data_IF_564137731435
#
_entry.id   IF_564137731435
#
_cell.length_a   1.000
_cell.length_b   1.000
_cell.length_c   1.000
_cell.angle_alpha   90.00
_cell.angle_beta   90.00
_cell.angle_gamma   90.00
#
_symmetry.space_group_name_H-M   'P 1'
#
loop_
_entity.id
_entity.type
_entity.pdbx_description
1 polymer ?
#
# COMPACT_ATOMS: atom_id res chain seq x y z
N UNK A 1 -2.17 15.39 -3.96
CA UNK A 1 -1.72 16.39 -3.27
C UNK A 1 -2.68 17.60 -3.33
N UNK A 2 -3.27 17.73 -1.77
CA UNK A 2 -4.17 18.70 -1.37
C UNK A 2 -4.12 19.88 -1.32
N UNK A 3 -4.68 20.79 -1.69
CA UNK A 3 -5.27 22.02 -1.98
C UNK A 3 -4.64 23.21 -0.37
N UNK A 4 -4.66 22.17 0.17
CA UNK A 4 -4.57 22.98 2.03
C UNK A 4 -2.71 22.98 2.09
N UNK A 5 -2.06 21.85 1.44
CA UNK A 5 -0.68 21.59 1.68
C UNK A 5 -0.11 22.45 0.53
N UNK A 6 -0.28 22.82 -0.30
CA UNK A 6 0.25 24.03 -1.25
C UNK A 6 0.21 25.13 -0.65
N UNK A 7 -1.23 25.83 -0.30
CA UNK A 7 -1.06 26.87 0.60
C UNK A 7 -0.24 27.22 1.61
N UNK A 8 0.12 26.18 2.59
CA UNK A 8 0.97 26.14 3.68
C UNK A 8 2.34 26.30 2.89
N UNK A 9 2.94 25.69 1.89
CA UNK A 9 4.38 25.45 1.13
C UNK A 9 4.34 26.80 0.67
N UNK A 10 3.22 27.99 0.28
CA UNK A 10 3.44 28.56 -0.35
C UNK A 10 3.90 29.96 0.66
N UNK A 11 3.93 29.99 2.16
CA UNK A 11 4.60 30.65 3.10
C UNK A 11 3.63 30.95 3.53
N UNK A 12 1.82 30.73 3.28
CA UNK A 12 0.96 31.43 3.81
C UNK A 12 0.18 30.63 5.76
N UNK A 13 0.47 31.41 6.68
CA UNK A 13 0.49 31.04 8.15
C UNK A 13 -1.22 30.06 8.57
N UNK A 14 -1.81 30.86 7.76
CA UNK A 14 -3.32 29.89 7.90
C UNK A 14 -4.28 29.13 7.00
N UNK A 15 -5.20 28.63 7.57
CA UNK A 15 -5.41 27.58 6.40
C UNK A 15 -6.56 28.31 5.61
N UNK A 16 -7.04 28.21 4.08
CA UNK A 16 -7.82 28.42 3.29
C UNK A 16 -9.40 28.51 3.77
N UNK A 17 -10.38 28.54 3.53
CA UNK A 17 -11.25 28.71 3.47
C UNK A 17 -11.70 27.28 2.69
N UNK A 18 -12.33 26.47 2.97
CA UNK A 18 -12.65 25.21 2.26
C UNK A 18 -14.37 24.89 2.02
N UNK A 19 -14.99 25.54 0.74
CA UNK A 19 -16.55 25.16 0.68
C UNK A 19 -16.65 24.04 0.10
N UNK A 20 -17.56 23.05 0.84
CA UNK A 20 -18.09 21.80 0.59
C UNK A 20 -18.89 22.15 -0.83
N UNK A 21 -19.07 21.83 -1.99
CA UNK A 21 -19.91 21.53 -3.05
C UNK A 21 -20.34 20.23 -3.09
N UNK A 22 -22.04 19.84 -2.85
CA UNK A 22 -21.94 18.23 -3.05
C UNK A 22 -23.23 18.35 -4.63
N UNK A 23 -22.39 17.83 -5.32
CA UNK A 23 -23.12 17.88 -6.74
C UNK A 23 -24.55 16.60 -6.85
N UNK A 24 -25.65 16.23 -6.76
CA UNK A 24 -26.69 15.10 -7.20
C UNK A 24 -26.67 15.28 -8.70
N UNK A 25 -26.56 14.20 -9.57
CA UNK A 25 -26.97 13.81 -10.50
C UNK A 25 -27.81 12.43 -10.87
N UNK A 26 -28.93 12.29 -10.25
CA UNK A 26 -29.66 11.43 -9.75
C UNK A 26 -30.80 11.69 -10.46
N UNK A 27 -31.66 10.64 -10.97
CA UNK A 27 -33.01 10.50 -11.88
C UNK A 27 -34.12 11.21 -11.46
N UNK A 28 -34.15 11.16 -10.44
CA UNK A 28 -35.30 12.50 -9.52
C UNK A 28 -34.76 13.72 -9.29
N UNK A 29 -36.18 14.05 -9.92
CA UNK A 29 -35.60 15.79 -9.56
C UNK A 29 -37.15 16.22 -9.07
N UNK A 30 -37.17 17.37 -8.22
CA UNK A 30 -36.11 17.55 -7.68
C UNK A 30 -35.36 16.66 -6.32
N UNK A 31 -34.04 16.57 -5.41
CA UNK A 31 -33.59 16.17 -4.97
C UNK A 31 -34.91 15.75 -3.97
N UNK A 32 -35.68 14.50 -3.47
CA UNK A 32 -36.45 14.16 -2.41
C UNK A 32 -36.08 14.36 -1.27
N UNK A 33 -34.34 14.08 -0.97
CA UNK A 33 -34.30 13.96 0.53
C UNK A 33 -33.74 15.06 1.46
N UNK A 34 -33.71 14.56 2.62
CA UNK A 34 -32.80 16.38 3.62
C UNK A 34 -31.85 16.31 2.89
N UNK A 35 -31.03 17.77 3.41
CA UNK A 35 -29.99 18.53 2.62
C UNK A 35 -29.51 18.44 3.95
N UNK A 36 -29.62 18.27 5.40
CA UNK A 36 -29.57 18.40 6.21
C UNK A 36 -29.28 17.10 6.77
N UNK A 37 -27.55 16.02 6.68
CA UNK A 37 -27.32 14.93 6.56
C UNK A 37 -27.52 14.32 7.91
N UNK A 38 -27.37 15.66 9.17
CA UNK A 38 -28.05 14.75 10.53
C UNK A 38 -29.36 14.45 10.67
N UNK A 39 -30.18 14.61 9.55
CA UNK A 39 -31.66 13.93 9.57
C UNK A 39 -31.23 12.31 9.08
N UNK A 40 -30.69 11.69 8.75
CA UNK A 40 -30.52 10.98 8.21
C UNK A 40 -29.92 9.64 9.71
N UNK A 41 -29.55 10.26 10.89
CA UNK A 41 -29.80 9.63 11.77
C UNK A 41 -30.88 9.28 12.78
N UNK A 42 -30.87 8.11 13.49
CA UNK A 42 -32.17 7.88 14.38
C UNK A 42 -32.05 8.52 15.65
N UNK A 43 -31.08 8.66 15.32
CA UNK A 43 -30.63 10.09 16.78
C UNK A 43 -29.84 10.97 16.65
N UNK A 44 -30.57 12.46 15.99
CA UNK A 44 -29.89 13.28 15.61
C UNK A 44 -29.50 14.52 16.49
N UNK A 45 -29.71 14.09 18.12
CA UNK A 45 -28.91 14.88 19.08
C UNK A 45 -27.64 14.24 19.52
N UNK A 46 -27.29 12.85 19.28
CA UNK A 46 -25.97 12.31 19.46
C UNK A 46 -25.45 12.89 18.53
N UNK A 47 -26.35 12.66 17.10
CA UNK A 47 -25.22 13.29 15.81
C UNK A 47 -24.98 14.37 15.66
N UNK A 48 -25.33 15.31 16.09
CA UNK A 48 -25.18 16.74 16.26
C UNK A 48 -24.15 16.91 17.63
N UNK A 49 -23.66 16.23 18.55
CA UNK A 49 -23.27 16.25 19.72
C UNK A 49 -21.50 15.96 18.90
N UNK A 50 -21.41 14.79 17.86
CA UNK A 50 -20.20 14.34 17.24
C UNK A 50 -19.60 15.03 16.72
N UNK A 51 -20.75 15.47 15.42
CA UNK A 51 -20.08 15.91 14.54
C UNK A 51 -19.96 17.37 14.54
N UNK A 52 -20.73 18.37 15.32
CA UNK A 52 -21.10 20.07 14.99
C UNK A 52 -19.15 20.28 16.28
N UNK A 53 -18.60 18.92 17.02
CA UNK A 53 -17.54 19.71 17.84
C UNK A 53 -16.44 19.57 17.09
N UNK A 54 -15.33 20.12 17.83
CA UNK A 54 -13.73 20.00 16.79
C UNK A 54 -13.58 18.20 16.87
N UNK A 55 -13.02 18.06 15.68
CA UNK A 55 -12.75 17.06 15.42
C UNK A 55 -11.43 16.51 16.62
N UNK A 56 -11.75 15.05 16.98
CA UNK A 56 -10.57 14.44 17.73
C UNK A 56 -10.14 13.57 17.17
N UNK A 57 -8.50 14.80 17.09
CA UNK A 57 -7.22 13.25 16.68
C UNK A 57 -7.10 12.36 17.66
N UNK A 58 -7.12 11.02 17.02
CA UNK A 58 -6.82 9.69 18.02
C UNK A 58 -4.99 9.56 17.67
N UNK A 59 -4.36 10.12 17.81
CA UNK A 59 -2.80 9.18 18.06
C UNK A 59 -2.69 7.68 18.45
N UNK A 60 -3.19 6.85 17.39
CA UNK A 60 -3.13 5.47 17.71
C UNK A 60 -1.83 5.01 17.94
N UNK A 61 -0.93 5.71 18.15
CA UNK A 61 0.61 5.44 18.70
C UNK A 61 0.73 5.29 20.02
N UNK A 62 0.34 6.15 20.42
CA UNK A 62 -0.31 6.80 22.46
C UNK A 62 -1.28 5.58 23.00
N UNK A 63 -2.06 4.86 22.40
CA UNK A 63 -2.54 3.78 22.44
C UNK A 63 -2.01 2.34 23.02
N UNK A 64 -2.68 1.90 24.31
CA UNK A 64 -1.81 0.68 24.85
C UNK A 64 -2.87 -0.75 23.79
N UNK A 65 -1.58 -1.32 23.25
CA UNK A 65 -2.42 -2.76 22.62
C UNK A 65 -3.50 -3.42 23.11
N UNK A 66 -3.42 -3.73 24.56
CA UNK A 66 -4.58 -4.11 25.41
C UNK A 66 -5.76 -3.18 25.30
N UNK A 67 -5.91 -1.77 24.81
CA UNK A 67 -7.08 -0.68 24.87
C UNK A 67 -7.21 -1.35 23.77
N UNK A 68 -6.63 -1.38 22.61
CA UNK A 68 -7.26 -1.26 20.95
C UNK A 68 -7.75 -2.49 20.66
N UNK A 69 -6.90 -4.13 21.56
CA UNK A 69 -8.13 -4.93 21.75
C UNK A 69 -9.53 -5.02 22.04
N UNK A 70 -10.18 -4.58 22.76
CA UNK A 70 -11.12 -3.97 23.34
C UNK A 70 -12.19 -3.79 22.37
N UNK A 71 -11.47 -2.75 21.13
CA UNK A 71 -12.45 -2.28 20.57
C UNK A 71 -13.27 -3.28 19.20
N UNK A 72 -12.97 -4.24 19.34
CA UNK A 72 -13.84 -5.36 18.72
C UNK A 72 -13.31 -5.37 17.19
N UNK A 73 -14.43 -4.54 16.04
CA UNK A 73 -14.18 -4.48 14.96
C UNK A 73 -13.19 -3.61 14.44
N UNK A 74 -12.76 -2.30 15.38
CA UNK A 74 -11.83 -1.81 15.29
C UNK A 74 -10.13 -2.17 15.45
N UNK A 75 -10.22 -2.94 16.42
CA UNK A 75 -8.95 -3.66 16.55
C UNK A 75 -8.21 -3.65 15.53
N UNK A 76 -8.27 -4.57 14.82
CA UNK A 76 -7.32 -4.95 14.08
C UNK A 76 -6.72 -4.38 12.54
N UNK A 77 -7.63 -3.16 12.22
CA UNK A 77 -6.95 -2.21 11.22
C UNK A 77 -6.18 -1.33 12.67
N UNK A 78 -6.62 -1.07 13.32
CA UNK A 78 -6.35 -0.05 14.17
C UNK A 78 -4.65 -0.42 14.85
N UNK A 79 -4.39 -1.64 15.19
CA UNK A 79 -3.03 -2.31 15.21
C UNK A 79 -2.51 -2.31 14.37
N UNK A 80 -3.24 -2.52 12.93
CA UNK A 80 -1.86 -2.56 12.06
C UNK A 80 -1.56 -1.04 11.12
N UNK A 81 -2.13 -0.34 11.66
CA UNK A 81 -1.99 1.14 11.58
C UNK A 81 -1.05 1.66 12.13
N UNK A 82 -1.08 1.31 13.59
CA UNK A 82 -0.47 1.80 14.93
C UNK A 82 1.26 1.25 14.23
N UNK A 83 1.38 -0.42 13.68
CA UNK A 83 2.19 -0.93 13.74
C UNK A 83 2.95 -0.74 11.85
N UNK A 84 2.19 0.04 11.02
CA UNK A 84 2.64 -0.27 9.49
C UNK A 84 3.75 0.69 9.24
N UNK A 85 4.18 1.84 10.40
CA UNK A 85 5.39 2.58 9.43
C UNK A 85 6.88 1.80 10.88
N UNK A 86 6.97 0.59 11.03
CA UNK A 86 7.46 -0.03 12.15
C UNK A 86 8.67 -0.90 10.72
N UNK A 87 10.16 -0.67 10.98
CA UNK A 87 10.43 -1.56 10.08
C UNK A 87 10.50 -2.97 9.79
N UNK A 88 10.12 -3.49 11.46
CA UNK A 88 9.44 -4.99 11.37
C UNK A 88 8.22 -5.07 11.89
N UNK A 89 7.09 -5.48 11.56
CA UNK A 89 5.84 -5.39 11.65
C UNK A 89 5.48 -7.41 12.42
N UNK A 90 6.38 -8.48 12.83
CA UNK A 90 6.96 -10.02 13.03
C UNK A 90 6.62 -9.84 14.46
N UNK A 91 6.00 -8.36 15.31
CA UNK A 91 5.50 -8.79 16.33
C UNK A 91 4.14 -8.28 16.63
N UNK A 92 3.50 -8.23 16.20
CA UNK A 92 1.63 -8.23 15.39
C UNK A 92 1.52 -9.25 15.10
N UNK A 93 2.11 -10.74 14.81
CA UNK A 93 1.64 -11.62 14.26
C UNK A 93 0.48 -12.36 14.93
N UNK A 94 0.78 -13.02 16.90
CA UNK A 94 0.33 -13.19 17.40
C UNK A 94 -1.32 -12.55 18.12
N UNK A 95 -1.28 -10.87 17.67
CA UNK A 95 -2.11 -10.35 17.71
C UNK A 95 -3.16 -10.21 17.04
N UNK A 96 -2.60 -10.22 15.73
CA UNK A 96 -3.49 -10.67 14.23
C UNK A 96 -4.48 -12.04 14.49
N UNK A 97 -3.12 -12.48 14.27
CA UNK A 97 -3.78 -14.08 14.47
C UNK A 97 -5.01 -14.08 15.72
N UNK A 98 -4.89 -13.89 17.10
CA UNK A 98 -5.81 -13.91 17.99
C UNK A 98 -7.09 -13.20 17.59
N UNK A 99 -7.33 -12.01 16.94
CA UNK A 99 -7.96 -11.04 15.92
C UNK A 99 -9.12 -11.70 15.42
N UNK A 100 -8.29 -11.98 14.39
CA UNK A 100 -8.93 -13.20 13.30
C UNK A 100 -9.59 -14.09 13.83
N UNK A 101 -9.34 -14.85 14.51
CA UNK A 101 -9.78 -15.84 14.92
C UNK A 101 -11.40 -15.41 16.29
N UNK A 102 -11.61 -13.72 16.24
CA UNK A 102 -13.11 -13.20 16.53
C UNK A 102 -14.36 -13.32 15.49
N UNK A 103 -15.28 -13.71 16.24
CA UNK A 103 -16.45 -13.80 15.16
C UNK A 103 -16.60 -12.02 14.65
N UNK A 104 -15.79 -10.87 14.43
CA UNK A 104 -15.85 -9.59 14.38
C UNK A 104 -15.97 -9.31 12.94
N UNK A 105 -15.01 -9.90 11.66
CA UNK A 105 -14.64 -9.85 10.57
C UNK A 105 -15.19 -10.95 9.70
N UNK A 106 -15.52 -10.00 8.19
CA UNK A 106 -15.85 -10.72 7.09
C UNK A 106 -14.50 -10.82 6.67
N UNK A 107 -14.50 -12.19 5.64
CA UNK A 107 -13.46 -12.19 4.70
C UNK A 107 -13.31 -11.04 4.21
N UNK A 108 -14.27 -10.29 3.07
CA UNK A 108 -14.29 -9.10 2.25
C UNK A 108 -13.46 -8.03 3.20
N UNK A 109 -13.60 -7.60 4.49
CA UNK A 109 -12.46 -6.74 5.70
C UNK A 109 -11.38 -7.71 5.81
N UNK A 110 -11.52 -8.90 6.14
CA UNK A 110 -9.71 -9.59 6.48
C UNK A 110 -9.22 -9.50 5.16
N UNK A 111 -9.50 -9.51 3.86
CA UNK A 111 -8.78 -9.36 2.73
C UNK A 111 -8.59 -7.70 2.61
N UNK A 112 -9.15 -6.86 2.80
CA UNK A 112 -9.16 -5.44 2.55
C UNK A 112 -8.13 -5.36 3.63
N UNK A 113 -8.28 -5.63 5.17
CA UNK A 113 -6.78 -5.42 5.91
C UNK A 113 -5.51 -5.54 5.21
N UNK A 114 -5.64 -6.87 4.93
CA UNK A 114 -4.32 -7.66 4.47
C UNK A 114 -4.14 -7.31 3.34
N UNK A 115 -4.65 -6.86 1.95
CA UNK A 115 -4.29 -5.80 1.19
C UNK A 115 -3.45 -4.44 1.22
N UNK A 116 -4.39 -3.87 2.63
CA UNK A 116 -3.65 -2.79 2.84
C UNK A 116 -1.85 -3.23 4.23
N UNK A 117 -2.30 -4.26 4.50
CA UNK A 117 -1.00 -4.84 5.35
C UNK A 117 0.47 -5.40 4.08
N UNK A 118 0.08 -5.88 3.35
CA UNK A 118 1.06 -6.04 1.95
C UNK A 118 1.26 -4.55 1.06
N UNK A 119 0.15 -3.91 0.91
CA UNK A 119 0.61 -2.64 0.66
C UNK A 119 1.51 -1.76 1.29
N UNK A 120 1.27 -1.27 2.70
CA UNK A 120 2.27 -0.53 3.30
C UNK A 120 2.85 -0.73 3.95
N UNK A 121 2.85 -2.34 4.57
CA UNK A 121 3.85 -2.45 6.01
C UNK A 121 5.07 -2.79 5.21
N UNK A 122 6.05 -3.60 6.42
CA UNK A 122 6.99 -3.89 5.97
C UNK A 122 7.28 -5.12 7.47
N UNK A 123 7.88 -6.41 7.10
CA UNK A 123 9.08 -6.96 7.69
C UNK A 123 10.18 -7.68 7.39
N UNK A 124 10.98 -8.50 8.14
CA UNK A 124 12.37 -8.49 7.68
C UNK A 124 12.23 -9.90 6.92
N UNK A 125 10.91 -11.25 7.02
CA UNK A 125 10.67 -12.22 6.55
C UNK A 125 9.46 -12.41 5.98
N UNK A 126 9.02 -11.04 5.06
CA UNK A 126 7.88 -11.04 3.96
C UNK A 126 6.91 -12.19 4.52
N UNK A 127 7.54 -13.44 3.23
CA UNK A 127 6.83 -14.55 2.91
C UNK A 127 6.22 -15.08 3.90
N UNK A 128 7.18 -15.35 5.15
CA UNK A 128 7.10 -16.18 6.61
C UNK A 128 6.02 -15.32 7.64
N UNK A 129 6.30 -14.26 7.79
CA UNK A 129 5.04 -13.12 8.03
C UNK A 129 3.37 -13.41 8.02
N UNK A 130 3.51 -12.77 6.41
CA UNK A 130 1.99 -13.65 5.97
C UNK A 130 1.97 -14.86 5.58
N UNK A 131 2.39 -15.53 5.34
CA UNK A 131 2.36 -17.16 5.19
C UNK A 131 1.60 -17.77 6.90
N UNK A 132 2.52 -17.11 8.06
CA UNK A 132 2.32 -17.82 9.25
C UNK A 132 1.11 -17.37 9.77
N UNK A 133 0.18 -15.78 9.28
CA UNK A 133 -1.04 -15.41 9.78
C UNK A 133 -1.99 -16.01 9.02
N UNK A 134 -1.52 -16.22 7.61
CA UNK A 134 -2.93 -17.21 6.30
C UNK A 134 -3.07 -18.77 7.10
N UNK A 135 -1.80 -19.34 7.36
CA UNK A 135 -2.24 -20.81 8.07
C UNK A 135 -2.43 -20.80 9.33
N UNK A 136 -2.70 -19.81 9.94
CA UNK A 136 -3.03 -19.57 11.90
C UNK A 136 -4.21 -18.90 11.72
N UNK A 137 -4.95 -18.38 10.90
CA UNK A 137 -6.31 -17.95 10.80
C UNK A 137 -7.07 -19.02 9.99
N UNK A 138 -7.73 -19.95 10.52
CA UNK A 138 -8.67 -21.05 10.25
C UNK A 138 -9.96 -20.49 9.79
N UNK A 139 -10.11 -19.52 10.33
CA UNK A 139 -12.00 -18.77 10.18
C UNK A 139 -11.84 -17.88 8.94
N UNK A 140 -10.73 -17.47 8.35
CA UNK A 140 -10.21 -16.66 6.76
C UNK A 140 -9.29 -17.47 5.75
N UNK A 141 -8.77 -18.70 6.23
CA UNK A 141 -8.33 -19.30 5.42
C UNK A 141 -8.18 -19.14 3.84
N UNK A 142 -9.54 -19.78 3.73
CA UNK A 142 -9.67 -19.43 2.22
C UNK A 142 -9.47 -18.29 1.76
N UNK A 143 -10.14 -16.92 2.13
CA UNK A 143 -9.44 -15.49 1.59
C UNK A 143 -8.48 -15.50 1.26
N UNK A 144 -7.61 -15.76 2.93
CA UNK A 144 -6.41 -15.66 3.09
C UNK A 144 -5.72 -16.54 1.87
N UNK A 145 -5.81 -17.12 1.93
CA UNK A 145 -4.90 -18.43 0.70
C UNK A 145 -5.43 -18.09 -0.65
N UNK A 146 -6.58 -17.18 -0.99
CA UNK A 146 -6.21 -16.49 -2.56
C UNK A 146 -5.54 -15.73 -2.60
N UNK A 147 -5.55 -14.65 -1.28
CA UNK A 147 -4.80 -13.55 -1.62
C UNK A 147 -3.19 -14.34 -1.74
N UNK A 148 -2.96 -15.13 -1.12
CA UNK A 148 -1.35 -15.65 -0.76
C UNK A 148 -1.14 -16.16 -2.02
N UNK A 149 -1.94 -17.01 -2.63
CA UNK A 149 -1.69 -17.73 -4.38
C UNK A 149 -1.77 -16.35 -5.25
N UNK A 150 -2.37 -15.25 -5.63
CA UNK A 150 -2.34 -14.42 -6.19
C UNK A 150 -1.02 -13.89 -6.20
N UNK A 151 -0.16 -13.42 -5.04
CA UNK A 151 0.90 -12.77 -5.00
C UNK A 151 1.88 -13.48 -5.59
N UNK A 152 2.41 -14.75 -5.33
CA UNK A 152 2.88 -15.64 -5.29
C UNK A 152 2.76 -15.97 -7.09
N UNK A 153 2.13 -16.07 -7.81
CA UNK A 153 1.71 -15.86 -8.99
C UNK A 153 2.24 -14.67 -10.09
N UNK A 154 1.57 -13.66 -8.88
CA UNK A 154 2.31 -12.25 -9.46
C UNK A 154 3.97 -12.05 -9.47
N UNK A 155 4.43 -11.96 -8.45
CA UNK A 155 5.58 -12.50 -8.10
C UNK A 155 6.67 -13.46 -9.17
N UNK A 156 6.23 -14.54 -9.63
CA UNK A 156 6.67 -15.18 -10.66
C UNK A 156 6.56 -14.67 -11.67
N UNK A 157 5.76 -14.01 -11.93
CA UNK A 157 5.51 -13.05 -13.22
C UNK A 157 6.05 -12.06 -13.87
N UNK A 158 6.53 -11.72 -12.23
CA UNK A 158 7.36 -10.30 -12.31
C UNK A 158 9.21 -10.51 -12.35
N UNK A 159 9.15 -11.96 -11.61
CA UNK A 159 10.79 -12.03 -11.85
C UNK A 159 11.14 -12.81 -13.10
N UNK A 160 10.04 -13.58 -14.05
CA UNK A 160 10.19 -13.88 -15.50
C UNK A 160 10.17 -12.45 -16.54
N UNK A 161 9.44 -11.52 -16.07
CA UNK A 161 9.59 -9.49 -16.75
C UNK A 161 11.07 -9.20 -16.14
N UNK A 162 11.31 -9.19 -15.07
CA UNK A 162 12.78 -8.79 -14.91
C UNK A 162 13.99 -9.59 -15.43
N UNK A 163 13.63 -11.05 -15.52
CA UNK A 163 14.84 -11.73 -15.79
C UNK A 163 14.77 -12.16 -16.66
N UNK A 164 13.81 -11.67 -18.18
CA UNK A 164 13.95 -11.02 -19.62
C UNK A 164 14.79 -10.20 -19.75
N UNK A 165 14.49 -9.34 -18.83
CA UNK A 165 15.10 -7.66 -19.11
C UNK A 165 16.35 -7.31 -18.58
N UNK A 166 16.78 -8.22 -17.16
CA UNK A 166 18.44 -8.38 -17.22
C UNK A 166 19.03 -9.22 -18.10
N UNK A 167 18.64 -10.35 -18.94
CA UNK A 167 19.13 -11.16 -19.96
C UNK A 167 18.93 -10.30 -21.10
N UNK A 168 18.16 -8.96 -21.47
CA UNK A 168 18.32 -8.33 -22.64
C UNK A 168 19.27 -7.18 -22.43
N UNK A 169 19.61 -7.11 -21.08
CA UNK A 169 20.62 -5.45 -20.86
C UNK A 169 21.68 -6.65 -20.89
N UNK A 170 22.29 -7.08 -20.59
CA UNK A 170 22.69 -8.03 -20.91
C UNK A 170 23.76 -8.35 -21.54
N UNK A 171 23.04 -8.95 -22.71
CA UNK A 171 23.44 -9.15 -23.67
C UNK A 171 23.44 -7.88 -24.50
N UNK A 172 23.23 -7.08 -24.36
CA UNK A 172 23.11 -5.53 -24.93
C UNK A 172 24.68 -5.10 -24.60
N UNK A 173 24.80 -5.26 -23.37
CA UNK A 173 26.31 -4.54 -22.78
C UNK A 173 27.35 -5.91 -23.08
N UNK A 174 26.98 -7.09 -23.11
CA UNK A 174 28.48 -8.28 -23.60
C UNK A 174 28.60 -7.74 -25.40
N UNK A 175 27.21 -7.95 -26.25
CA UNK A 175 27.50 -7.46 -27.40
C UNK A 175 27.82 -6.08 -27.61
N UNK A 176 27.89 -5.46 -27.08
CA UNK A 176 28.17 -4.19 -27.02
C UNK A 176 29.66 -3.59 -26.78
N UNK A 177 30.00 -4.75 -25.67
CA UNK A 177 31.41 -4.75 -25.58
C UNK A 177 31.99 -5.70 -27.00
N UNK A 178 32.00 -6.43 -27.03
CA UNK A 178 32.15 -7.45 -28.14
C UNK A 178 32.45 -6.19 -29.71
N UNK A 179 31.29 -5.40 -30.33
CA UNK A 179 31.45 -4.25 -30.97
C UNK A 179 31.80 -3.43 -31.01
N UNK A 180 32.36 -2.90 -29.57
CA UNK A 180 33.48 -1.88 -29.08
C UNK A 180 34.94 -2.41 -29.39
N UNK A 181 35.20 -3.51 -29.15
CA UNK A 181 36.08 -4.29 -29.31
C UNK A 181 36.71 -4.91 -30.76
N UNK A 182 36.12 -4.89 -31.63
CA UNK A 182 35.62 -5.51 -32.93
C UNK A 182 35.60 -3.82 -33.99
N UNK A 183 34.80 -2.48 -33.25
CA UNK A 183 35.24 -1.38 -33.43
C UNK A 183 36.03 -0.35 -33.30
N UNK A 184 37.05 -0.81 -32.24
CA UNK A 184 38.52 -0.41 -31.59
C UNK A 184 39.56 -0.40 -33.00
N UNK A 185 39.21 -2.02 -33.48
CA UNK A 185 40.34 -2.21 -34.14
C UNK A 185 40.32 -2.37 -35.64
N UNK A 186 38.50 -1.52 -35.66
CA UNK A 186 38.54 -0.57 -37.53
C UNK A 186 38.12 0.85 -37.34
N UNK A 187 38.41 1.30 -36.28
CA UNK A 187 38.27 2.56 -35.85
C UNK A 187 39.47 3.15 -35.04
N UNK A 188 40.80 2.36 -35.75
CA UNK A 188 42.29 3.79 -36.23
C UNK A 188 42.02 4.47 -37.33
N UNK A 189 40.73 4.12 -37.72
CA UNK A 189 40.24 5.60 -38.74
C UNK A 189 38.70 6.24 -38.71
N UNK A 190 38.85 7.09 -37.92
CA UNK A 190 37.87 8.54 -37.80
C UNK A 190 36.76 8.68 -36.60
N UNK A 191 36.71 9.28 -35.79
CA UNK A 191 35.82 10.82 -35.87
C UNK A 191 34.82 10.34 -35.50
N UNK A 192 34.52 10.68 -34.23
CA UNK A 192 33.88 11.81 -33.18
C UNK A 192 32.00 11.56 -32.97
N UNK A 193 31.71 11.97 -32.01
CA UNK A 193 30.02 11.94 -31.41
C UNK A 193 29.18 11.72 -31.46
N UNK A 194 28.29 11.38 -29.89
CA UNK A 194 27.24 11.20 -29.30
C UNK A 194 27.03 11.00 -28.36
N UNK A 195 26.35 11.91 -27.85
CA UNK A 195 25.48 12.12 -26.66
C UNK A 195 24.42 11.59 -26.32
N UNK A 196 24.25 10.86 -25.24
CA UNK A 196 22.78 10.02 -24.88
C UNK A 196 22.60 10.96 -23.99
N UNK A 197 21.14 11.87 -23.60
CA UNK A 197 20.55 12.18 -22.47
C UNK A 197 19.69 11.15 -21.94
N UNK A 198 20.00 10.88 -20.06
CA UNK A 198 19.33 9.77 -19.76
C UNK A 198 17.64 10.56 -19.25
N UNK A 199 16.84 9.90 -19.17
CA UNK A 199 15.77 9.68 -19.09
C UNK A 199 15.48 9.56 -17.51
N UNK A 200 14.67 10.68 -16.84
CA UNK A 200 14.57 10.87 -15.12
C UNK A 200 13.29 9.79 -14.83
N UNK A 201 13.87 8.60 -14.19
CA UNK A 201 12.63 7.69 -13.69
C UNK A 201 12.20 8.82 -12.36
N UNK A 202 11.53 9.45 -12.49
CA UNK A 202 10.58 9.24 -10.77
C UNK A 202 9.21 9.25 -11.46
N UNK A 203 8.55 8.38 -10.71
CA UNK A 203 6.90 7.79 -10.21
C UNK A 203 6.82 6.88 -9.47
N UNK A 204 6.08 7.28 -8.47
CA UNK A 204 5.35 6.70 -7.29
C UNK A 204 5.66 5.53 -6.76
N UNK A 205 4.97 5.21 -5.76
CA UNK A 205 4.92 5.26 -4.48
C UNK A 205 5.23 3.75 -3.58
N UNK A 206 6.03 3.10 -3.03
CA UNK A 206 6.22 2.06 -2.58
C UNK A 206 5.48 1.05 -2.27
N UNK A 207 4.42 0.80 -2.56
CA UNK A 207 3.21 0.09 -2.05
C UNK A 207 3.11 -1.10 -2.74
N UNK A 208 4.09 -1.93 -1.54
CA UNK A 208 3.93 -3.80 -1.66
C UNK A 208 5.39 -4.04 -2.11
N UNK A 209 6.21 -3.36 -2.59
CA UNK A 209 7.28 -4.19 -2.46
C UNK A 209 7.99 -4.55 -2.26
N UNK A 210 8.06 -4.22 -0.86
CA UNK A 210 9.07 -5.57 -0.07
C UNK A 210 8.51 -7.07 0.21
N UNK A 211 6.87 -7.50 -0.04
CA UNK A 211 6.32 -8.15 -0.12
C UNK A 211 6.79 -9.03 -1.51
N UNK A 212 6.29 -8.61 -2.55
CA UNK A 212 6.44 -8.63 -4.32
C UNK A 212 7.80 -8.75 -4.56
N UNK A 213 9.37 -8.20 -3.69
CA UNK A 213 10.74 -8.25 -3.87
C UNK A 213 10.56 -9.65 -3.55
N UNK A 214 10.33 -9.82 -2.25
CA UNK A 214 10.70 -10.90 -1.72
C UNK A 214 10.47 -12.34 -2.06
N UNK A 215 9.02 -12.39 -2.87
CA UNK A 215 8.68 -13.55 -3.64
C UNK A 215 9.77 -14.11 -4.87
N UNK A 216 10.02 -13.02 -5.47
CA UNK A 216 11.05 -12.84 -6.83
C UNK A 216 12.46 -13.78 -6.36
N UNK A 217 12.92 -12.92 -4.97
CA UNK A 217 14.52 -13.24 -4.39
C UNK A 217 14.16 -15.33 -4.24
N UNK A 218 12.88 -15.54 -3.39
CA UNK A 218 13.01 -16.80 -3.17
C UNK A 218 12.65 -17.61 -4.21
N UNK A 219 12.07 -17.14 -5.64
CA UNK A 219 11.79 -17.88 -6.79
C UNK A 219 12.85 -18.12 -7.47
N UNK A 220 13.84 -17.25 -7.72
CA UNK A 220 15.06 -17.38 -8.51
C UNK A 220 16.35 -17.14 -7.44
N UNK A 221 16.22 -17.45 -6.47
CA UNK A 221 17.42 -18.08 -5.75
C UNK A 221 18.91 -16.98 -5.43
N UNK A 222 18.07 -15.52 -5.68
CA UNK A 222 19.41 -14.14 -4.97
C UNK A 222 19.20 -14.13 -3.99
N UNK A 223 20.59 -14.69 -3.47
CA UNK A 223 20.79 -14.47 -2.45
C UNK A 223 21.68 -12.90 -2.02
#
# INVERSE_FOLDING_TARGET
>A
MAAMQKHLEAGQKELPLVFPILFYCGEQSPHPYSTNWLDCFHDRKVAEGIYTQPFRLADVRTLDDGQITQHKRMALLTLIQKYIRRRDMTELLDSIVKLLSYNYYTDNQVIAMFNYLIQEGNARKPIEFITKIVKQSEKHEGALMTIAQALRQEGKTEGIQEGIQKGIQQRKAEGGQEGKLEGIQRDSGRGAKGRKKGFDEDSAPNAGKWYRQAICDEIYGIE
#
